data_IF_588434777475
#
_entry.id   IF_588434777475
#
_cell.length_a   1.000
_cell.length_b   1.000
_cell.length_c   1.000
_cell.angle_alpha   90.00
_cell.angle_beta   90.00
_cell.angle_gamma   90.00
#
_symmetry.space_group_name_H-M   'P 1'
#
loop_
_entity.id
_entity.type
_entity.pdbx_description
1 polymer ?
#
# COMPACT_ATOMS: atom_id res chain seq x y z
N UNK A 1 15.99 10.84 23.47
CA UNK A 1 17.03 10.07 23.05
C UNK A 1 16.47 8.26 22.75
N UNK A 2 14.68 8.05 23.12
CA UNK A 2 14.64 6.63 23.75
C UNK A 2 13.57 5.98 23.02
N UNK A 3 13.92 6.72 21.66
CA UNK A 3 13.02 5.72 20.50
C UNK A 3 13.60 4.25 20.30
N UNK A 4 12.56 3.39 20.20
CA UNK A 4 12.67 1.63 20.20
C UNK A 4 12.53 1.47 18.99
N UNK A 5 13.58 1.04 18.12
CA UNK A 5 13.48 0.96 16.22
C UNK A 5 12.90 -0.54 16.48
N UNK A 6 12.33 -1.23 17.20
CA UNK A 6 11.43 -2.42 16.98
C UNK A 6 10.39 -2.41 17.85
N UNK A 7 9.43 -1.40 17.65
CA UNK A 7 8.17 -1.26 18.28
C UNK A 7 7.42 -1.56 17.41
N UNK A 8 6.13 -2.01 17.89
CA UNK A 8 5.43 -2.88 17.20
C UNK A 8 4.32 -1.41 17.10
N UNK A 9 3.44 -1.09 15.84
CA UNK A 9 2.76 -0.41 15.03
C UNK A 9 1.55 -0.73 15.08
N UNK A 10 0.23 -0.78 15.49
CA UNK A 10 -0.78 -1.01 15.09
C UNK A 10 -2.07 -0.16 14.80
N UNK A 11 -2.16 0.25 13.84
CA UNK A 11 -3.45 1.48 13.71
C UNK A 11 -4.46 0.72 12.89
N UNK A 12 -5.69 1.28 13.26
CA UNK A 12 -6.92 0.92 13.15
C UNK A 12 -7.46 1.92 12.11
N UNK A 13 -8.82 1.44 11.00
CA UNK A 13 -9.05 1.58 9.67
C UNK A 13 -9.14 1.07 8.40
N UNK A 14 -10.60 1.67 8.06
CA UNK A 14 -10.92 1.41 6.78
C UNK A 14 -10.01 1.95 5.44
N UNK A 15 -9.68 2.94 5.54
CA UNK A 15 -8.82 3.90 4.20
C UNK A 15 -7.60 3.05 3.60
N UNK A 16 -7.57 3.31 2.44
CA UNK A 16 -6.88 2.91 1.90
C UNK A 16 -4.93 3.83 1.98
N UNK A 17 -5.19 5.42 2.22
CA UNK A 17 -4.22 5.82 2.72
C UNK A 17 -3.54 5.54 3.94
N UNK A 18 -4.04 4.68 4.84
CA UNK A 18 -3.47 4.58 6.01
C UNK A 18 -2.77 3.51 5.37
N UNK A 19 -2.59 2.47 4.60
CA UNK A 19 -1.57 2.11 4.06
C UNK A 19 -0.36 2.31 3.73
N UNK A 20 -0.48 3.50 2.53
CA UNK A 20 0.66 4.12 2.50
C UNK A 20 1.14 5.18 3.67
N UNK A 21 0.30 6.25 4.72
CA UNK A 21 1.01 6.57 5.63
C UNK A 21 1.68 5.64 6.42
N UNK A 22 1.42 3.92 6.30
CA UNK A 22 2.07 3.32 7.32
C UNK A 22 3.49 2.89 6.48
N UNK A 23 3.54 2.72 4.94
CA UNK A 23 4.91 2.63 4.46
C UNK A 23 5.97 3.67 4.91
N UNK A 24 5.00 5.05 4.72
CA UNK A 24 6.10 5.89 4.74
C UNK A 24 6.56 6.16 5.92
N UNK A 25 6.44 5.55 7.29
CA UNK A 25 7.35 5.73 8.50
C UNK A 25 8.21 4.47 8.47
N UNK A 26 8.62 3.38 7.32
CA UNK A 26 9.70 2.64 7.04
C UNK A 26 10.26 1.96 8.40
N UNK A 27 9.00 2.06 9.32
CA UNK A 27 8.66 0.84 10.47
C UNK A 27 8.43 -0.55 10.59
N UNK A 28 9.35 -1.57 10.43
CA UNK A 28 9.83 -2.34 10.25
C UNK A 28 8.44 -3.78 10.94
N UNK A 29 7.72 -3.34 11.82
CA UNK A 29 6.79 -3.73 12.72
C UNK A 29 5.44 -3.16 12.70
N UNK A 30 5.02 -3.03 11.29
CA UNK A 30 3.57 -1.65 11.28
C UNK A 30 2.38 -3.22 10.95
N UNK A 31 1.64 -3.12 11.83
CA UNK A 31 -0.16 -3.77 11.06
C UNK A 31 -0.86 -2.44 11.12
N UNK A 32 -2.26 -2.50 10.00
CA UNK A 32 -3.08 -2.07 10.12
C UNK A 32 -4.80 -3.96 10.62
N UNK A 33 -5.28 -2.53 10.91
CA UNK A 33 -6.35 -3.38 11.87
C UNK A 33 -7.43 -2.76 11.09
N UNK A 34 -8.02 -3.74 10.55
CA UNK A 34 -9.43 -3.38 9.15
C UNK A 34 -10.61 -4.34 9.19
N UNK A 35 -11.73 -3.59 9.48
CA UNK A 35 -13.14 -4.53 9.62
C UNK A 35 -13.09 -5.12 8.30
N UNK A 36 -13.88 -6.41 7.93
CA UNK A 36 -13.92 -7.43 6.44
C UNK A 36 -15.27 -6.31 6.21
N UNK A 37 -14.93 -5.76 4.91
CA UNK A 37 -15.91 -5.36 4.08
C UNK A 37 -16.42 -5.96 2.89
N UNK A 38 -17.60 -6.75 3.27
CA UNK A 38 -18.29 -7.43 2.54
C UNK A 38 -19.16 -7.01 1.10
N UNK A 39 -18.42 -7.32 -0.22
CA UNK A 39 -19.13 -6.66 -1.25
C UNK A 39 -20.37 -7.49 -2.01
N UNK A 40 -21.56 -7.26 -1.06
CA UNK A 40 -23.00 -7.32 -1.31
C UNK A 40 -23.45 -6.60 -2.44
N UNK A 41 -23.03 -6.60 -3.96
CA UNK A 41 -24.17 -5.83 -4.77
C UNK A 41 -23.80 -6.26 -5.95
N UNK A 42 -24.38 -6.06 -7.46
CA UNK A 42 -24.83 -6.46 -8.35
C UNK A 42 -23.79 -5.79 -9.09
N UNK A 43 -23.26 -6.70 -10.46
CA UNK A 43 -22.41 -5.40 -10.69
C UNK A 43 -22.07 -4.11 -11.18
N UNK A 44 -20.79 -3.91 -10.81
CA UNK A 44 -20.23 -2.65 -10.77
C UNK A 44 -20.24 -1.10 -9.57
N UNK A 45 -20.94 -1.91 -8.69
CA UNK A 45 -20.86 -1.00 -7.70
C UNK A 45 -20.43 -1.64 -5.74
N UNK A 46 -19.50 -1.15 -5.44
CA UNK A 46 -18.96 -1.75 -3.69
C UNK A 46 -20.43 -0.87 -3.12
N UNK A 47 -21.34 -1.59 -2.83
CA UNK A 47 -22.14 -1.19 -1.43
C UNK A 47 -20.99 -1.77 -0.08
N UNK A 48 -20.61 -0.17 -0.12
CA UNK A 48 -20.02 -0.59 1.32
C UNK A 48 -20.77 -0.89 2.36
N UNK A 49 -22.15 -2.16 2.65
CA UNK A 49 -22.39 -1.91 3.59
C UNK A 49 -21.94 -1.89 4.99
N UNK A 50 -21.96 -0.72 5.60
CA UNK A 50 -21.79 -0.72 7.40
C UNK A 50 -22.52 -1.49 7.94
N UNK A 51 -21.38 -2.97 8.49
CA UNK A 51 -22.19 -3.83 9.35
C UNK A 51 -22.75 -3.14 10.04
N UNK A 52 -24.21 -3.79 10.86
CA UNK A 52 -24.97 -3.24 11.84
C UNK A 52 -24.11 -3.18 13.08
N UNK A 53 -23.33 -4.22 13.19
CA UNK A 53 -22.29 -4.46 14.21
C UNK A 53 -20.80 -4.94 14.14
N UNK A 54 -20.01 -3.84 13.98
CA UNK A 54 -18.54 -4.31 13.48
C UNK A 54 -17.60 -5.23 14.46
N UNK A 55 -18.72 -5.04 15.98
CA UNK A 55 -18.25 -5.94 16.57
C UNK A 55 -17.85 -7.32 16.99
N UNK A 56 -19.03 -7.58 16.08
CA UNK A 56 -19.51 -9.19 16.10
C UNK A 56 -18.96 -10.02 14.64
N UNK A 57 -18.38 -8.93 13.71
CA UNK A 57 -17.63 -9.74 12.68
C UNK A 57 -16.24 -9.73 12.58
N UNK A 58 -15.29 -10.23 11.83
CA UNK A 58 -14.20 -10.60 11.75
C UNK A 58 -13.52 -9.24 11.45
N UNK A 59 -12.44 -9.96 11.76
CA UNK A 59 -10.83 -8.10 11.34
C UNK A 59 -10.17 -9.20 10.75
N UNK A 60 -9.64 -8.50 9.74
CA UNK A 60 -8.33 -8.29 8.85
C UNK A 60 -7.37 -7.63 9.38
N UNK A 61 -6.38 -8.78 10.00
CA UNK A 61 -4.54 -7.79 10.41
C UNK A 61 -4.11 -8.16 9.46
N UNK A 62 -3.73 -6.46 8.64
CA UNK A 62 -3.18 -6.59 7.09
C UNK A 62 -1.70 -6.28 7.65
N UNK A 63 -0.52 -7.42 7.73
CA UNK A 63 0.50 -6.87 8.27
C UNK A 63 1.49 -6.33 7.12
N UNK A 64 2.08 -5.00 7.38
CA UNK A 64 2.70 -3.96 6.35
C UNK A 64 3.95 -4.59 6.18
N UNK A 65 4.86 -5.22 7.20
CA UNK A 65 6.22 -5.67 6.76
C UNK A 65 6.23 -6.54 5.68
N UNK A 66 5.04 -7.82 5.85
CA UNK A 66 4.81 -8.69 4.80
C UNK A 66 4.31 -7.72 3.33
N UNK A 67 3.93 -6.64 3.06
CA UNK A 67 3.93 -5.59 1.95
C UNK A 67 4.95 -5.32 1.60
N UNK A 68 5.87 -5.06 2.10
CA UNK A 68 7.18 -4.67 2.07
C UNK A 68 8.10 -5.93 1.53
N UNK A 69 8.05 -7.12 2.00
CA UNK A 69 8.97 -8.40 1.54
C UNK A 69 8.33 -8.49 0.25
N UNK A 70 6.87 -8.29 -0.05
CA UNK A 70 6.37 -8.10 -1.65
C UNK A 70 6.59 -7.63 -2.54
N UNK A 71 7.10 -6.16 -2.38
CA UNK A 71 7.66 -5.17 -3.03
C UNK A 71 9.29 -5.20 -3.04
N UNK A 72 10.00 -5.76 -2.26
CA UNK A 72 10.91 -6.15 -2.36
C UNK A 72 11.19 -7.55 -3.53
N UNK A 73 10.44 -8.17 -2.94
CA UNK A 73 10.80 -9.49 -4.04
C UNK A 73 10.22 -9.01 -5.73
N UNK A 74 9.52 -8.29 -5.69
CA UNK A 74 8.79 -7.78 -6.94
C UNK A 74 9.84 -7.00 -8.19
N UNK A 75 10.65 -5.96 -6.73
CA UNK A 75 11.40 -4.90 -7.43
C UNK A 75 12.98 -5.14 -7.61
N UNK A 76 13.41 -6.15 -6.67
CA UNK A 76 14.98 -6.78 -6.37
C UNK A 76 15.31 -7.67 -7.75
N UNK A 77 14.21 -8.32 -8.61
CA UNK A 77 14.49 -9.14 -9.11
C UNK A 77 14.87 -8.54 -10.66
N UNK A 78 14.31 -7.33 -10.87
CA UNK A 78 13.89 -6.49 -12.18
C UNK A 78 15.48 -5.48 -12.27
N UNK A 79 15.28 -4.90 -10.58
CA UNK A 79 16.49 -3.93 -10.59
C UNK A 79 17.76 -4.53 -9.99
N UNK A 80 18.05 -5.42 -9.39
CA UNK A 80 19.05 -6.26 -9.09
C UNK A 80 19.94 -6.79 -10.15
N UNK A 81 19.85 -6.49 -11.60
CA UNK A 81 20.15 -6.64 -12.71
C UNK A 81 21.99 -6.21 -12.26
N UNK A 82 22.35 -6.96 -13.46
CA UNK A 82 24.14 -6.39 -13.09
C UNK A 82 24.57 -5.24 -13.14
N UNK A 83 25.31 -4.76 -11.85
CA UNK A 83 25.59 -2.81 -11.80
C UNK A 83 26.11 -2.05 -13.00
N UNK A 84 26.23 -2.52 -14.02
CA UNK A 84 26.71 -2.19 -15.60
C UNK A 84 25.85 -1.23 -15.67
N UNK A 85 24.20 -1.27 -15.55
CA UNK A 85 23.16 -0.89 -16.18
C UNK A 85 22.50 0.77 -15.15
N UNK A 86 23.34 0.51 -14.12
CA UNK A 86 22.32 1.87 -13.01
C UNK A 86 23.86 2.57 -12.86
N UNK A 87 23.34 3.48 -12.32
CA UNK A 87 24.39 4.41 -11.39
C UNK A 87 24.37 4.36 -9.86
N UNK A 88 23.23 3.44 -9.43
CA UNK A 88 23.10 3.40 -8.04
C UNK A 88 22.75 2.20 -7.34
N UNK A 89 22.77 2.01 -6.29
CA UNK A 89 22.52 1.05 -5.51
C UNK A 89 20.63 0.51 -5.08
N UNK A 90 20.68 -0.47 -5.50
CA UNK A 90 19.50 -1.00 -4.95
C UNK A 90 18.99 -0.79 -3.38
N UNK A 91 18.08 -0.05 -3.46
CA UNK A 91 17.17 0.34 -1.90
C UNK A 91 15.51 0.13 -1.49
N UNK A 92 15.79 -0.96 -0.82
CA UNK A 92 14.11 -1.03 -0.52
C UNK A 92 13.38 0.30 0.21
N UNK A 93 13.89 0.67 1.13
CA UNK A 93 13.35 1.95 1.34
C UNK A 93 13.34 3.06 0.20
N UNK A 94 14.22 2.97 -0.73
CA UNK A 94 13.95 4.07 -1.70
C UNK A 94 12.39 3.37 -2.81
N UNK A 95 12.12 2.04 -2.93
CA UNK A 95 11.51 1.46 -3.75
C UNK A 95 9.92 1.79 -3.03
N UNK A 96 10.05 1.68 -1.30
CA UNK A 96 8.83 2.31 -0.90
C UNK A 96 8.55 3.60 -1.27
N UNK A 97 9.02 4.46 -0.82
CA UNK A 97 9.09 6.17 -1.16
C UNK A 97 8.30 6.24 -2.50
N UNK A 98 8.82 5.40 -3.47
CA UNK A 98 8.73 5.59 -4.91
C UNK A 98 6.90 5.01 -4.94
N UNK A 99 6.84 3.69 -4.73
CA UNK A 99 5.83 2.98 -4.58
C UNK A 99 4.32 3.98 -3.57
N UNK A 100 4.86 4.60 -2.69
CA UNK A 100 3.93 5.62 -2.24
C UNK A 100 4.08 7.23 -3.28
N UNK A 101 4.62 7.63 -3.60
CA UNK A 101 4.63 8.57 -4.47
C UNK A 101 3.68 7.82 -5.84
N UNK A 102 4.04 6.60 -6.45
CA UNK A 102 3.15 6.34 -7.53
C UNK A 102 1.70 6.18 -7.64
N UNK A 103 1.08 5.61 -5.91
CA UNK A 103 0.11 5.94 -5.65
C UNK A 103 -0.89 6.85 -5.64
N UNK A 104 -0.07 7.80 -5.18
CA UNK A 104 -0.62 9.17 -4.64
C UNK A 104 -0.81 10.09 -6.27
N UNK A 105 -0.07 9.51 -7.33
CA UNK A 105 0.01 10.02 -8.44
C UNK A 105 -1.36 9.75 -9.41
N UNK A 106 -1.49 8.20 -9.09
CA UNK A 106 -2.74 7.74 -9.31
C UNK A 106 -4.02 8.20 -8.56
N UNK A 107 -4.15 8.54 -7.36
CA UNK A 107 -5.00 9.26 -6.63
C UNK A 107 -4.74 9.35 -5.30
N UNK A 108 -5.49 10.83 -4.24
CA UNK A 108 -5.41 11.19 -3.50
C UNK A 108 -6.72 12.08 -3.29
N UNK A 109 -6.70 12.47 -1.89
CA UNK A 109 -7.63 13.42 -1.30
C UNK A 109 -7.38 15.15 -1.50
N UNK A 110 -6.25 15.39 -2.06
CA UNK A 110 -5.73 16.54 -1.91
C UNK A 110 -5.50 17.03 -3.25
N UNK A 111 -5.89 16.17 -4.66
CA UNK A 111 -5.21 16.14 -5.97
C UNK A 111 -6.68 16.31 -6.57
N UNK A 112 -7.03 16.93 -7.62
CA UNK A 112 -8.00 16.14 -8.59
C UNK A 112 -7.38 14.90 -9.59
N UNK A 113 -7.89 14.06 -9.56
CA UNK A 113 -7.54 12.88 -10.17
C UNK A 113 -7.71 12.76 -11.40
N UNK A 114 -6.27 12.36 -11.88
CA UNK A 114 -5.81 12.49 -13.15
C UNK A 114 -7.06 11.45 -14.33
N UNK A 115 -7.34 12.26 -15.23
CA UNK A 115 -8.19 11.03 -16.08
C UNK A 115 -7.83 9.87 -17.06
N UNK A 116 -6.92 10.01 -16.96
CA UNK A 116 -6.24 8.90 -17.47
C UNK A 116 -5.90 7.48 -16.30
N UNK A 117 -6.01 8.03 -15.38
CA UNK A 117 -5.15 7.02 -14.58
C UNK A 117 -6.13 6.16 -13.16
N UNK A 118 -6.89 5.69 -13.39
CA UNK A 118 -8.14 5.09 -12.60
C UNK A 118 -7.83 3.63 -12.23
N UNK A 119 -7.65 3.58 -11.34
CA UNK A 119 -7.27 2.29 -10.10
C UNK A 119 -8.35 1.14 -10.98
N UNK A 120 -9.49 1.50 -11.40
CA UNK A 120 -10.71 0.01 -11.85
C UNK A 120 -10.37 -0.19 -13.53
N UNK A 121 -9.40 1.07 -14.10
CA UNK A 121 -8.71 0.80 -15.84
C UNK A 121 -7.40 0.08 -15.49
N UNK A 122 -6.98 -0.54 -14.46
CA UNK A 122 -5.76 -0.84 -13.78
C UNK A 122 -4.42 -0.06 -14.02
N UNK A 123 -4.54 0.79 -13.82
CA UNK A 123 -3.46 2.08 -13.76
C UNK A 123 -2.40 1.99 -13.47
N UNK A 124 -2.36 1.20 -11.99
CA UNK A 124 -1.15 0.71 -10.51
C UNK A 124 -0.55 0.06 -11.30
N UNK A 125 -0.89 -1.04 -11.92
CA UNK A 125 -0.48 -2.22 -13.00
C UNK A 125 0.49 -1.58 -14.44
N UNK A 126 -0.05 -0.51 -15.00
CA UNK A 126 0.48 0.33 -15.89
C UNK A 126 1.90 1.05 -15.36
N UNK A 127 1.53 1.80 -14.40
CA UNK A 127 3.09 2.26 -13.90
C UNK A 127 3.87 1.95 -13.39
N UNK A 128 3.80 0.73 -12.93
CA UNK A 128 4.19 -0.35 -12.06
C UNK A 128 5.08 -1.05 -13.36
N UNK A 129 4.68 -1.33 -14.42
CA UNK A 129 5.31 -1.88 -15.61
C UNK A 129 6.30 -0.61 -16.69
N UNK A 130 5.90 0.55 -16.43
CA UNK A 130 6.53 1.50 -16.84
C UNK A 130 8.07 1.98 -15.86
N UNK A 131 7.72 2.11 -14.37
CA UNK A 131 8.91 2.32 -13.37
C UNK A 131 9.89 0.99 -13.49
#
# INVERSE_FOLDING_TARGET
EDYKPNQRHCLYGLDADLIMLSLVTHEPHFCLLREVVSFGGGRGQPSREVLTNPSEENFILFQIGVLRDYLDNEFRTNLAAPVDKWSFKYSLERIVDDFVTINMLVGNDFLPSMPTLDIAEGALGQLFQIY
#
